data_IF_537429656621
#
_entry.id   IF_537429656621
#
_cell.length_a   1.000
_cell.length_b   1.000
_cell.length_c   1.000
_cell.angle_alpha   90.00
_cell.angle_beta   90.00
_cell.angle_gamma   90.00
#
_symmetry.space_group_name_H-M   'P 1'
#
loop_
_entity.id
_entity.type
_entity.pdbx_description
1 polymer ?
#
# COMPACT_ATOMS: atom_id res chain seq x y z
N UNK A 1 -1.67 -4.48 -23.58
CA UNK A 1 -1.57 -5.35 -22.63
C UNK A 1 -3.01 -4.54 -21.56
N UNK A 2 -3.77 -5.67 -21.30
CA UNK A 2 -4.30 -5.00 -19.99
C UNK A 2 -4.14 -5.44 -18.50
N UNK A 3 -4.61 -4.62 -17.96
CA UNK A 3 -3.88 -3.91 -16.43
C UNK A 3 -4.57 -5.29 -15.72
N UNK A 4 -3.63 -5.91 -15.02
CA UNK A 4 -4.37 -7.13 -13.74
C UNK A 4 -5.26 -6.27 -12.79
N UNK A 5 -6.06 -7.18 -12.19
CA UNK A 5 -7.15 -6.42 -11.77
C UNK A 5 -6.66 -6.21 -10.02
N UNK A 6 -6.77 -5.30 -9.53
CA UNK A 6 -6.57 -5.07 -7.86
C UNK A 6 -7.78 -5.01 -7.24
N UNK A 7 -7.45 -5.46 -6.04
CA UNK A 7 -8.95 -5.05 -4.91
C UNK A 7 -7.86 -4.26 -4.14
N UNK A 8 -8.85 -3.36 -3.11
CA UNK A 8 -8.39 -2.62 -2.26
C UNK A 8 -9.31 -2.43 -0.72
N UNK A 9 -7.89 -3.15 0.63
CA UNK A 9 -8.95 -3.39 1.75
C UNK A 9 -8.54 -2.48 2.85
N UNK A 10 -8.96 -1.32 3.19
CA UNK A 10 -8.79 -0.46 4.00
C UNK A 10 -8.53 -0.84 5.10
N UNK A 11 -7.09 -1.00 5.64
CA UNK A 11 -6.49 -1.37 6.58
C UNK A 11 -6.14 -0.05 8.10
N UNK A 12 -6.04 0.72 8.23
CA UNK A 12 -5.97 1.79 8.90
C UNK A 12 -6.39 3.09 8.20
N UNK A 13 -6.60 4.54 8.90
CA UNK A 13 -6.80 5.68 8.84
C UNK A 13 -5.99 6.46 9.48
N UNK A 14 -5.50 8.01 9.20
CA UNK A 14 -5.21 8.74 10.46
C UNK A 14 -5.54 9.11 11.02
N UNK A 15 -6.98 8.42 11.74
CA UNK A 15 -7.66 8.98 12.87
C UNK A 15 -7.26 7.71 13.77
N UNK A 16 -7.80 6.90 13.10
CA UNK A 16 -7.20 5.27 13.89
C UNK A 16 -5.59 5.29 14.78
N UNK A 17 -4.83 6.01 13.71
CA UNK A 17 -3.24 6.14 14.06
C UNK A 17 -3.27 7.60 14.93
N UNK A 18 -4.44 8.41 15.46
CA UNK A 18 -4.37 9.85 16.08
C UNK A 18 -3.38 11.01 15.59
N UNK A 19 -3.69 10.47 14.40
CA UNK A 19 -3.00 11.74 13.59
C UNK A 19 -3.77 13.10 12.66
N UNK A 20 -3.06 13.75 11.59
CA UNK A 20 -4.37 14.29 11.07
C UNK A 20 -3.40 13.98 9.21
N UNK A 21 -3.67 14.55 8.21
CA UNK A 21 -3.49 14.36 6.99
C UNK A 21 -2.85 14.61 6.27
N UNK A 22 -2.48 16.22 7.25
CA UNK A 22 -1.93 17.23 6.92
C UNK A 22 -0.33 17.36 7.47
N UNK A 23 0.06 16.30 8.17
CA UNK A 23 1.37 16.13 8.68
C UNK A 23 2.26 15.50 7.72
N UNK A 24 3.72 15.56 8.01
CA UNK A 24 4.23 15.11 7.10
C UNK A 24 4.00 13.42 7.42
N UNK A 25 4.08 12.94 5.48
CA UNK A 25 4.23 11.65 5.67
C UNK A 25 4.86 10.85 6.04
N UNK A 26 6.37 11.20 6.12
CA UNK A 26 6.80 10.07 6.46
C UNK A 26 6.81 9.86 8.35
N UNK A 27 5.78 10.67 8.45
CA UNK A 27 5.47 10.87 10.27
C UNK A 27 4.35 9.74 10.09
N UNK A 28 3.58 9.81 9.32
CA UNK A 28 2.17 8.89 9.11
C UNK A 28 2.64 7.57 8.69
N UNK A 29 3.59 7.72 7.51
CA UNK A 29 3.84 6.21 7.12
C UNK A 29 4.81 5.53 8.46
N UNK A 30 5.53 6.37 9.08
CA UNK A 30 6.15 5.40 10.82
C UNK A 30 5.04 5.07 11.89
N UNK A 31 4.24 5.42 11.73
CA UNK A 31 3.11 5.40 12.60
C UNK A 31 2.81 4.21 12.03
N UNK A 32 2.06 3.90 10.63
CA UNK A 32 1.38 3.12 10.50
C UNK A 32 2.08 1.66 10.22
N UNK A 33 3.63 1.97 9.87
CA UNK A 33 4.43 0.93 9.81
C UNK A 33 4.80 0.24 11.05
N UNK A 34 5.14 1.63 12.15
CA UNK A 34 4.78 0.52 13.94
C UNK A 34 3.55 -0.17 14.44
N UNK A 35 2.83 0.31 13.79
CA UNK A 35 0.80 -0.46 13.88
C UNK A 35 0.92 -1.64 12.91
N UNK A 36 1.23 -1.43 12.19
CA UNK A 36 1.51 -2.83 10.89
C UNK A 36 3.04 -3.77 10.97
N UNK A 37 4.06 -3.80 12.50
CA UNK A 37 4.84 -4.23 12.90
C UNK A 37 6.10 -4.36 11.60
N UNK A 38 6.00 -3.39 10.19
CA UNK A 38 6.69 -4.02 8.89
C UNK A 38 8.22 -2.60 8.89
N UNK A 39 8.50 -2.97 8.10
CA UNK A 39 9.47 -2.00 7.16
C UNK A 39 9.43 -1.59 6.07
N UNK A 40 9.52 -0.49 5.50
CA UNK A 40 9.53 0.06 4.09
C UNK A 40 10.33 -0.79 3.50
N UNK A 41 10.70 -1.11 2.41
CA UNK A 41 10.92 -1.67 1.46
C UNK A 41 11.14 -1.24 -0.07
N UNK A 42 10.42 -0.56 -0.70
CA UNK A 42 10.25 0.29 -1.16
C UNK A 42 8.88 1.70 -1.23
N UNK A 43 9.25 3.03 -1.62
CA UNK A 43 8.43 3.64 -1.33
C UNK A 43 8.59 4.62 -2.63
N UNK A 44 7.24 5.13 -3.59
CA UNK A 44 6.97 6.22 -3.98
C UNK A 44 5.91 6.88 -4.11
N UNK A 45 6.33 8.68 -4.00
CA UNK A 45 5.02 9.71 -3.62
C UNK A 45 4.88 9.90 -4.96
N UNK A 46 3.16 10.17 -4.79
CA UNK A 46 2.30 11.00 -5.39
C UNK A 46 2.26 12.28 -4.69
N UNK A 47 1.30 13.37 -5.75
CA UNK A 47 0.96 14.78 -4.73
C UNK A 47 -0.28 13.70 -3.79
N UNK A 48 -1.62 12.59 -4.12
CA UNK A 48 -2.57 12.30 -4.08
C UNK A 48 -2.21 10.73 -2.91
N UNK A 49 -1.55 10.10 -3.56
CA UNK A 49 -0.88 8.99 -2.62
C UNK A 49 0.25 8.38 -2.53
N UNK A 50 0.80 7.77 -1.73
CA UNK A 50 1.99 7.23 -1.66
C UNK A 50 1.82 5.67 -1.84
N UNK A 51 2.63 5.04 -2.75
CA UNK A 51 2.64 3.38 -2.97
C UNK A 51 4.21 2.64 -2.11
N UNK A 52 3.66 1.88 -1.05
CA UNK A 52 4.38 1.38 -0.29
C UNK A 52 4.49 -0.46 -0.38
N UNK A 53 6.12 -0.88 -0.17
CA UNK A 53 5.81 -2.35 -0.50
C UNK A 53 6.79 -2.26 1.33
N UNK A 54 5.76 -2.70 1.70
CA UNK A 54 6.26 -3.16 3.13
C UNK A 54 6.36 -5.16 3.62
N UNK A 55 7.55 -4.63 4.02
CA UNK A 55 7.85 -6.38 4.63
C UNK A 55 8.02 -6.56 6.23
N UNK A 56 7.96 -7.73 6.79
CA UNK A 56 8.34 -8.06 7.83
C UNK A 56 9.94 -7.93 7.95
N UNK A 57 10.39 -7.72 9.29
CA UNK A 57 11.68 -7.89 9.44
C UNK A 57 12.32 -9.22 9.45
N UNK A 58 13.58 -9.05 8.78
CA UNK A 58 14.24 -10.37 8.65
C UNK A 58 13.31 -11.72 7.54
N UNK A 59 12.02 -11.68 7.49
CA UNK A 59 11.78 -12.46 6.05
C UNK A 59 11.48 -11.44 4.87
N UNK A 60 12.40 -11.73 3.97
CA UNK A 60 12.82 -11.27 2.36
C UNK A 60 11.29 -11.61 1.72
N UNK A 61 10.69 -12.65 2.29
CA UNK A 61 9.26 -12.83 1.69
C UNK A 61 8.21 -12.95 2.32
N UNK A 62 7.92 -12.04 2.61
CA UNK A 62 6.73 -11.61 3.32
C UNK A 62 5.73 -10.07 3.00
N UNK A 63 6.18 -9.29 1.80
CA UNK A 63 5.93 -8.55 1.25
C UNK A 63 4.64 -8.20 1.12
N UNK A 64 3.84 -7.20 1.14
CA UNK A 64 2.87 -6.56 0.78
C UNK A 64 3.10 -5.17 0.30
N UNK A 65 1.69 -5.13 -0.76
CA UNK A 65 1.67 -3.42 -1.54
C UNK A 65 0.41 -2.75 -0.67
N UNK A 66 0.69 -1.40 -0.22
CA UNK A 66 -0.15 -0.25 1.01
C UNK A 66 -0.09 0.84 -0.78
N UNK A 67 -1.35 1.69 -0.37
CA UNK A 67 -1.61 3.03 -0.44
C UNK A 67 -1.87 3.46 0.18
N UNK A 68 -1.27 4.59 0.71
CA UNK A 68 -1.52 5.64 1.07
C UNK A 68 -2.22 6.88 0.55
N UNK A 69 -4.09 6.85 0.70
CA UNK A 69 -4.33 7.79 0.20
C UNK A 69 -4.47 8.95 0.80
N UNK A 70 -3.84 10.00 0.96
CA UNK A 70 -3.64 11.00 1.11
C UNK A 70 -4.96 12.00 1.42
N UNK A 71 -5.51 12.45 0.05
CA UNK A 71 -7.00 12.49 0.31
C UNK A 71 -7.98 12.33 1.27
N UNK A 72 -7.95 11.38 1.62
CA UNK A 72 -9.28 10.54 2.59
C UNK A 72 -8.14 10.08 4.14
N UNK A 73 -7.12 10.10 3.86
CA UNK A 73 -6.34 9.52 4.96
C UNK A 73 -6.44 8.52 5.49
N UNK A 74 -6.30 7.30 4.42
CA UNK A 74 -6.55 5.96 4.53
C UNK A 74 -5.36 5.05 4.15
N UNK A 75 -5.11 3.99 4.79
CA UNK A 75 -4.21 2.93 4.26
C UNK A 75 -5.20 2.35 3.26
N UNK A 76 -4.35 1.57 2.57
CA UNK A 76 -5.15 0.79 2.00
C UNK A 76 -4.49 -0.48 1.35
N UNK A 77 -4.94 -2.17 1.92
CA UNK A 77 -3.35 -3.13 1.77
C UNK A 77 -4.43 -3.59 0.06
N UNK A 78 -3.48 -3.87 -0.58
CA UNK A 78 -3.39 -4.37 -2.09
C UNK A 78 -3.54 -6.14 -2.60
N UNK A 79 -5.02 -6.14 -2.71
CA UNK A 79 -5.12 -7.48 -3.06
C UNK A 79 -4.66 -7.51 -4.43
N UNK A 80 -3.55 -8.23 -5.09
CA UNK A 80 -3.23 -8.88 -6.32
C UNK A 80 -4.05 -9.87 -6.88
N UNK A 81 -4.44 -9.91 -8.23
CA UNK A 81 -5.65 -10.99 -8.67
C UNK A 81 -4.50 -11.66 -9.14
N UNK A 82 -3.64 -12.47 -8.34
CA UNK A 82 -2.53 -13.49 -8.34
C UNK A 82 -2.54 -14.55 -7.73
N UNK A 83 -3.37 -14.64 -6.86
CA UNK A 83 -3.73 -16.19 -5.86
C UNK A 83 -3.17 -16.23 -4.75
N UNK A 84 -2.65 -15.03 -4.27
CA UNK A 84 -1.63 -14.98 -3.09
C UNK A 84 -1.88 -13.57 -2.05
N UNK A 85 -2.27 -13.69 -1.22
CA UNK A 85 -2.36 -12.31 0.04
C UNK A 85 -1.18 -12.05 0.23
N UNK A 86 -0.54 -10.94 -0.65
CA UNK A 86 0.86 -10.87 0.03
C UNK A 86 2.10 -11.93 -0.71
N UNK A 87 3.43 -12.11 0.60
CA UNK A 87 4.30 -12.93 0.43
C UNK A 87 5.16 -13.10 -0.69
N UNK A 88 5.08 -11.83 -1.26
CA UNK A 88 6.08 -10.90 -2.35
C UNK A 88 7.32 -11.25 -1.94
N UNK A 89 8.24 -11.60 -2.77
CA UNK A 89 9.54 -11.29 -2.61
C UNK A 89 9.90 -9.68 -2.86
N UNK A 90 11.49 -9.29 -2.56
CA UNK A 90 11.97 -7.67 -3.25
C UNK A 90 11.78 -8.13 -4.89
N UNK A 91 12.41 -9.12 -5.42
CA UNK A 91 12.82 -9.33 -6.69
C UNK A 91 11.52 -9.32 -7.47
N UNK A 92 10.25 -9.67 -6.77
CA UNK A 92 9.08 -9.80 -7.55
C UNK A 92 8.24 -8.63 -7.58
N UNK A 93 8.91 -7.34 -6.74
CA UNK A 93 8.22 -6.43 -6.42
C UNK A 93 7.58 -5.67 -7.69
N UNK A 94 9.16 -5.24 -8.53
CA UNK A 94 9.23 -4.31 -9.50
C UNK A 94 8.04 -4.98 -10.57
N UNK A 95 8.41 -6.31 -10.76
CA UNK A 95 7.48 -6.15 -11.85
C UNK A 95 6.05 -6.29 -11.72
N UNK A 96 5.50 -6.81 -10.50
CA UNK A 96 3.97 -6.41 -9.88
C UNK A 96 3.70 -5.28 -10.03
N UNK A 97 4.45 -4.13 -9.99
CA UNK A 97 4.17 -2.76 -9.26
C UNK A 97 4.01 -2.33 -11.21
N UNK A 98 4.83 -3.51 -11.92
CA UNK A 98 4.39 -3.11 -13.99
C UNK A 98 2.89 -3.52 -13.74
N UNK A 99 2.71 -5.15 -13.67
CA UNK A 99 1.87 -5.80 -14.51
C UNK A 99 0.39 -5.55 -13.54
N UNK A 100 0.52 -4.96 -12.06
CA UNK A 100 -0.45 -4.74 -11.80
C UNK A 100 -1.24 -3.00 -11.98
N UNK A 101 -0.04 -2.34 -12.79
CA UNK A 101 0.20 -0.67 -12.70
C UNK A 101 -0.22 0.13 -11.29
N UNK A 102 0.36 -0.33 -10.38
CA UNK A 102 0.50 -0.10 -9.06
C UNK A 102 0.61 1.11 -8.78
N UNK A 103 1.30 1.90 -9.94
CA UNK A 103 1.84 3.43 -9.94
C UNK A 103 0.86 4.31 -10.27
N UNK A 104 -0.16 4.07 -11.58
CA UNK A 104 -1.11 4.65 -11.35
C UNK A 104 -2.28 4.45 -10.56
N UNK A 105 -2.81 3.92 -9.76
CA UNK A 105 -3.60 3.40 -8.39
C UNK A 105 -2.97 4.87 -7.06
N UNK A 106 -1.50 4.74 -7.00
CA UNK A 106 -1.01 5.34 -6.13
C UNK A 106 -1.18 6.80 -6.56
N UNK A 107 -0.79 7.23 -7.63
CA UNK A 107 -1.20 8.74 -8.72
C UNK A 107 -2.28 9.49 -8.29
N UNK A 108 -3.63 8.07 -8.86
CA UNK A 108 -4.76 8.45 -8.34
C UNK A 108 -5.93 7.54 -7.73
N UNK A 109 -5.51 7.83 -6.32
CA UNK A 109 -6.26 6.87 -5.00
C UNK A 109 -7.77 6.51 -5.43
N UNK A 110 -8.26 7.48 -5.87
CA UNK A 110 -10.04 7.53 -6.11
C UNK A 110 -10.17 6.68 -7.22
N UNK A 111 -9.43 5.92 -7.69
CA UNK A 111 -9.24 4.33 -8.40
C UNK A 111 -9.66 3.45 -7.77
N UNK A 112 -9.05 3.27 -6.60
CA UNK A 112 -8.81 2.06 -6.15
C UNK A 112 -10.47 1.20 -5.84
N UNK A 113 -10.75 0.09 -6.02
CA UNK A 113 -11.71 -0.42 -5.97
C UNK A 113 -11.94 -1.66 -4.65
N UNK A 114 -12.46 -0.79 -3.83
CA UNK A 114 -12.96 -1.47 -2.49
C UNK A 114 -12.82 -3.11 -2.52
N UNK A 115 -12.56 -3.84 -1.66
CA UNK A 115 -13.08 -4.92 -1.35
C UNK A 115 -13.73 -5.17 -0.16
N UNK A 116 -15.31 -5.21 -0.13
CA UNK A 116 -16.18 -5.47 1.27
C UNK A 116 -14.65 -6.30 2.16
N UNK A 117 -15.14 -5.86 3.58
CA UNK A 117 -14.59 -6.64 4.71
C UNK A 117 -15.29 -7.68 4.84
N UNK A 118 -14.55 -8.91 5.10
CA UNK A 118 -15.24 -10.36 5.33
C UNK A 118 -15.51 -10.51 7.01
#
# INVERSE_FOLDING_TARGET
>A
MSAKRVRACPVASTEDLKMRNEQDVREIVSRFLTAAEGVVAHWVEYARGVLLFVMAPDDRRSGAFYIYDRIRGRFWLLELADGVLGGYSYREMQRKIRDFRLLALAENPARLISSPQA
#
